data_IF_297172987828
#
_entry.id   IF_297172987828
#
_cell.length_a   1.000
_cell.length_b   1.000
_cell.length_c   1.000
_cell.angle_alpha   90.00
_cell.angle_beta   90.00
_cell.angle_gamma   90.00
#
_symmetry.space_group_name_H-M   'P 1'
#
loop_
_entity.id
_entity.type
_entity.pdbx_description
1 polymer ?
#
# COMPACT_ATOMS: atom_id res chain seq x y z
N UNK A 1 16.32 -4.67 2.94
CA UNK A 1 15.52 -4.12 2.03
C UNK A 1 14.39 -4.18 3.59
N UNK A 2 14.14 -3.25 4.01
CA UNK A 2 13.12 -3.13 5.20
C UNK A 2 11.69 -2.22 5.05
N UNK A 3 11.42 -2.60 3.58
CA UNK A 3 10.20 -1.86 3.38
C UNK A 3 9.03 -2.05 3.72
N UNK A 4 8.54 -3.28 4.14
CA UNK A 4 7.18 -4.07 4.99
C UNK A 4 7.43 -4.31 6.60
N UNK A 5 6.48 -3.76 7.23
CA UNK A 5 6.57 -4.13 8.39
C UNK A 5 5.10 -4.25 9.21
N UNK A 6 4.93 -5.19 9.80
CA UNK A 6 3.35 -5.38 10.74
C UNK A 6 3.69 -4.89 12.03
N UNK A 7 2.44 -4.19 12.21
CA UNK A 7 2.47 -3.85 13.44
C UNK A 7 2.30 -4.68 14.27
N UNK A 8 3.10 -4.97 15.73
CA UNK A 8 2.78 -6.49 16.47
C UNK A 8 1.83 -6.18 16.98
N UNK A 9 1.70 -4.90 17.95
CA UNK A 9 0.35 -4.67 18.92
C UNK A 9 -0.60 -3.81 18.07
N UNK A 10 -2.15 -4.43 17.67
CA UNK A 10 -2.94 -4.25 17.06
C UNK A 10 -3.63 -3.13 17.94
N UNK A 11 -3.91 -1.89 16.88
CA UNK A 11 -4.75 -0.68 17.66
C UNK A 11 -5.91 -0.58 17.73
N UNK A 12 -6.49 -2.12 17.57
CA UNK A 12 -8.33 -2.22 17.67
C UNK A 12 -8.26 -3.20 18.93
N UNK A 13 -7.65 -3.55 19.12
CA UNK A 13 -7.59 -4.74 20.40
C UNK A 13 -7.13 -6.59 19.40
N UNK A 14 -7.29 -7.49 20.16
CA UNK A 14 -6.41 -8.51 19.80
C UNK A 14 -6.90 -9.01 18.31
N UNK A 15 -8.33 -8.74 17.92
CA UNK A 15 -9.12 -8.71 16.88
C UNK A 15 -9.44 -8.10 15.86
N UNK A 16 -8.45 -6.84 16.11
CA UNK A 16 -8.34 -5.83 15.38
C UNK A 16 -7.96 -6.12 13.67
N UNK A 17 -8.33 -5.59 12.47
CA UNK A 17 -7.45 -5.16 11.53
C UNK A 17 -5.99 -5.29 11.50
N UNK A 18 -5.32 -5.89 11.00
CA UNK A 18 -3.76 -6.18 10.61
C UNK A 18 -3.31 -4.68 10.31
N UNK A 19 -2.13 -4.16 10.85
CA UNK A 19 -2.06 -2.65 10.48
C UNK A 19 -0.30 -3.06 9.70
N UNK A 20 0.02 -2.62 8.71
CA UNK A 20 0.95 -2.77 8.03
C UNK A 20 1.44 -1.55 7.26
N UNK A 21 3.10 -1.11 7.47
CA UNK A 21 3.65 -0.08 7.13
C UNK A 21 4.50 -0.30 6.18
N UNK A 22 4.41 0.07 4.88
CA UNK A 22 5.26 0.32 3.47
C UNK A 22 5.85 1.44 3.90
N UNK A 23 7.02 1.51 3.37
CA UNK A 23 7.88 2.88 2.99
C UNK A 23 8.51 2.45 1.65
N UNK A 24 7.82 3.18 0.55
CA UNK A 24 7.46 3.31 -0.87
C UNK A 24 8.67 3.64 -1.55
N UNK A 25 9.47 4.85 -0.55
CA UNK A 25 10.52 5.66 -1.00
C UNK A 25 11.79 5.04 -1.18
N UNK A 26 11.92 4.02 -0.15
CA UNK A 26 13.62 3.89 0.04
C UNK A 26 14.52 2.91 -0.62
N UNK A 27 13.64 2.18 -2.23
CA UNK A 27 14.53 1.51 -2.59
C UNK A 27 14.96 2.35 -3.47
N UNK A 28 16.33 2.33 -3.79
CA UNK A 28 17.18 2.93 -5.13
C UNK A 28 16.74 2.33 -6.58
N UNK A 29 16.27 3.99 -7.18
CA UNK A 29 15.91 3.46 -8.21
C UNK A 29 17.17 3.93 -9.18
N UNK A 30 17.04 2.36 -10.05
CA UNK A 30 17.96 2.33 -11.04
C UNK A 30 18.78 0.98 -10.64
N UNK A 31 18.75 0.80 -9.86
CA UNK A 31 19.16 -0.55 -8.76
C UNK A 31 18.17 -1.28 -9.15
N UNK A 32 16.62 -1.30 -8.36
CA UNK A 32 15.53 -1.90 -8.04
C UNK A 32 14.33 -1.45 -9.62
N UNK A 33 13.58 -2.51 -9.93
CA UNK A 33 12.42 -1.84 -10.70
C UNK A 33 11.07 -2.14 -9.60
N UNK A 34 10.00 -1.15 -9.67
CA UNK A 34 8.93 -1.33 -8.86
C UNK A 34 8.50 -2.80 -9.00
N UNK A 35 8.13 -3.91 -9.74
CA UNK A 35 7.53 -4.96 -10.33
C UNK A 35 8.46 -5.53 -9.11
N UNK A 36 9.85 -6.02 -8.97
CA UNK A 36 10.45 -6.63 -8.47
C UNK A 36 10.29 -6.24 -6.48
N UNK A 37 9.87 -4.84 -6.28
CA UNK A 37 9.08 -4.53 -4.70
C UNK A 37 7.92 -4.78 -5.04
N UNK A 38 7.14 -4.53 -5.71
CA UNK A 38 5.88 -5.56 -5.35
C UNK A 38 5.67 -7.08 -5.38
N UNK A 39 6.41 -7.99 -6.17
CA UNK A 39 6.81 -8.98 -5.97
C UNK A 39 6.88 -9.38 -4.73
N UNK A 40 7.75 -9.11 -4.03
CA UNK A 40 8.51 -8.86 -2.66
C UNK A 40 7.35 -8.45 -1.08
N UNK A 41 6.56 -7.44 -1.80
CA UNK A 41 5.62 -7.05 -1.23
C UNK A 41 4.33 -8.11 -1.20
N UNK A 42 3.89 -8.54 -2.07
CA UNK A 42 3.10 -10.07 -2.23
C UNK A 42 3.45 -10.88 -1.72
N UNK A 43 4.64 -11.78 -1.66
CA UNK A 43 5.09 -12.37 -0.63
C UNK A 43 5.18 -12.08 0.64
N UNK A 44 5.09 -11.07 1.34
CA UNK A 44 5.42 -10.46 2.78
C UNK A 44 3.33 -10.23 3.28
N UNK A 45 2.91 -10.24 2.33
CA UNK A 45 1.23 -10.53 2.38
C UNK A 45 0.93 -12.07 2.28
N UNK A 46 1.45 -12.71 1.52
CA UNK A 46 1.04 -14.38 1.57
C UNK A 46 1.28 -15.41 2.77
N UNK A 47 2.56 -14.45 3.00
CA UNK A 47 3.05 -15.36 4.27
C UNK A 47 2.24 -14.67 5.75
N UNK A 48 1.76 -13.32 5.40
CA UNK A 48 0.79 -12.46 6.83
C UNK A 48 -0.66 -13.65 6.59
N UNK A 49 -1.14 -13.75 5.65
CA UNK A 49 -1.96 -14.18 5.28
C UNK A 49 -2.51 -15.83 5.91
N UNK A 50 -1.39 -16.93 5.90
CA UNK A 50 -0.80 -18.23 6.12
C UNK A 50 -0.25 -18.24 7.36
N UNK A 51 0.06 -16.79 8.23
CA UNK A 51 0.27 -16.96 9.82
C UNK A 51 -0.99 -16.26 9.84
N UNK A 52 -1.37 -15.70 9.80
CA UNK A 52 -2.35 -14.47 10.76
C UNK A 52 -4.14 -15.07 10.03
N UNK A 53 -4.26 -16.09 10.62
CA UNK A 53 -6.10 -16.17 10.51
C UNK A 53 -7.11 -14.56 10.67
N UNK A 54 -6.78 -14.21 11.55
CA UNK A 54 -7.42 -12.94 11.82
C UNK A 54 -7.12 -11.88 10.83
N UNK A 55 -5.26 -11.83 10.06
CA UNK A 55 -5.59 -10.86 9.39
C UNK A 55 -6.79 -11.04 8.34
N UNK A 56 -6.97 -12.44 7.86
CA UNK A 56 -7.76 -12.82 6.54
C UNK A 56 -8.95 -12.43 7.10
N UNK A 57 -9.75 -12.20 8.20
CA UNK A 57 -11.11 -12.18 8.80
C UNK A 57 -11.20 -10.85 9.01
N UNK A 58 -10.58 -10.18 9.92
CA UNK A 58 -10.84 -8.75 10.44
C UNK A 58 -10.42 -7.86 9.08
N UNK A 59 -9.68 -7.99 8.15
CA UNK A 59 -8.91 -7.47 7.32
C UNK A 59 -7.37 -6.75 7.54
N UNK A 60 -7.29 -5.90 6.83
CA UNK A 60 -5.63 -4.90 7.27
C UNK A 60 -5.54 -3.16 6.73
N UNK A 61 -5.26 -2.99 7.45
CA UNK A 61 -5.13 -1.35 7.27
C UNK A 61 -3.30 -1.19 6.38
N UNK A 62 -3.12 -0.72 5.45
CA UNK A 62 -1.94 -0.06 5.14
C UNK A 62 -1.42 1.45 5.48
N UNK A 63 -0.50 1.48 5.78
CA UNK A 63 -0.12 2.82 6.15
C UNK A 63 1.16 3.00 5.07
N UNK A 64 1.34 3.93 4.39
CA UNK A 64 2.01 4.09 3.00
C UNK A 64 2.81 5.28 3.18
N UNK A 65 4.26 5.14 3.96
CA UNK A 65 5.22 6.37 3.91
C UNK A 65 6.03 6.67 2.70
N UNK A 66 5.83 7.85 1.95
CA UNK A 66 6.02 8.10 0.77
C UNK A 66 7.52 9.30 1.11
N UNK A 67 7.78 9.04 2.51
CA UNK A 67 9.55 9.90 2.89
C UNK A 67 10.18 9.15 1.44
N UNK A 68 10.74 10.23 1.51
CA UNK A 68 12.18 10.06 0.70
C UNK A 68 11.67 9.70 -1.15
N UNK A 69 10.38 8.97 -1.42
CA UNK A 69 9.32 9.16 -2.92
C UNK A 69 10.04 10.32 -3.67
N UNK A 70 10.58 9.81 -4.67
CA UNK A 70 11.13 10.63 -5.97
C UNK A 70 10.55 10.71 -7.29
N UNK A 71 10.70 11.40 -7.94
CA UNK A 71 10.14 11.63 -9.43
C UNK A 71 10.50 10.23 -9.82
N UNK A 72 11.49 9.81 -9.78
CA UNK A 72 12.02 8.50 -10.24
C UNK A 72 11.15 7.17 -10.02
N UNK A 73 10.61 7.26 -8.63
CA UNK A 73 9.69 6.21 -8.34
C UNK A 73 8.57 6.05 -8.86
N UNK A 74 8.18 7.47 -9.42
CA UNK A 74 6.66 7.51 -9.84
C UNK A 74 6.88 7.26 -11.34
N UNK A 75 7.95 7.72 -11.70
CA UNK A 75 7.83 7.19 -13.24
C UNK A 75 7.56 5.25 -13.77
N UNK A 76 8.32 4.98 -12.30
CA UNK A 76 7.97 3.86 -12.52
C UNK A 76 6.37 3.36 -12.65
N UNK A 77 5.44 3.99 -12.37
CA UNK A 77 4.04 3.54 -12.01
C UNK A 77 3.48 3.37 -13.14
N UNK A 78 3.89 3.08 -14.43
CA UNK A 78 2.99 3.51 -16.14
C UNK A 78 1.66 3.13 -15.60
N UNK A 79 1.15 3.55 -16.49
CA UNK A 79 -0.88 2.96 -16.54
C UNK A 79 -1.13 1.47 -16.73
N UNK A 80 -0.37 0.99 -17.36
CA UNK A 80 -0.50 -0.92 -17.72
C UNK A 80 0.45 -1.43 -16.38
N UNK A 81 0.90 -1.01 -15.30
CA UNK A 81 0.99 -1.34 -14.13
C UNK A 81 0.22 -1.12 -12.97
N UNK A 82 -0.57 0.25 -12.91
CA UNK A 82 -1.57 0.41 -12.37
C UNK A 82 -2.60 -0.14 -12.78
N UNK A 83 -3.15 -0.25 -13.93
CA UNK A 83 -4.53 -0.85 -14.11
C UNK A 83 -4.02 -2.65 -13.80
N UNK A 84 -2.62 -3.08 -13.63
CA UNK A 84 -2.54 -4.35 -13.18
C UNK A 84 -2.26 -4.50 -11.56
N UNK A 85 -2.06 -3.35 -11.12
CA UNK A 85 -2.24 -3.82 -9.60
C UNK A 85 -4.02 -3.45 -9.38
N UNK A 86 -4.80 -2.63 -10.09
CA UNK A 86 -6.02 -2.53 -9.46
C UNK A 86 -6.73 -3.59 -9.57
N UNK A 87 -6.12 -4.54 -10.89
CA UNK A 87 -6.98 -5.71 -10.84
C UNK A 87 -6.77 -7.04 -10.05
N UNK A 88 -5.38 -6.79 -9.24
CA UNK A 88 -4.65 -7.40 -8.13
C UNK A 88 -5.30 -7.20 -7.13
N UNK A 89 -5.56 -5.90 -6.69
CA UNK A 89 -6.88 -5.37 -5.65
C UNK A 89 -7.74 -5.71 -5.56
N UNK A 90 -8.46 -6.26 -6.93
CA UNK A 90 -9.55 -6.01 -6.39
C UNK A 90 -10.33 -7.82 -6.77
N UNK A 91 -9.09 -8.66 -7.71
CA UNK A 91 -9.43 -9.99 -8.02
C UNK A 91 -8.61 -10.76 -7.58
N UNK A 92 -7.52 -10.51 -7.05
CA UNK A 92 -6.99 -11.74 -7.04
C UNK A 92 -5.59 -11.87 -5.01
N UNK A 93 -5.96 -10.68 -4.46
CA UNK A 93 -5.90 -10.99 -2.90
C UNK A 93 -7.39 -11.14 -2.42
N UNK A 94 -7.40 -12.36 -1.73
CA UNK A 94 -8.52 -13.15 -0.21
C UNK A 94 -8.36 -11.93 0.89
N UNK A 95 -7.73 -10.78 1.14
CA UNK A 95 -7.75 -10.28 1.91
C UNK A 95 -8.67 -8.83 1.75
N UNK A 96 -9.04 -8.66 3.00
CA UNK A 96 -10.23 -7.45 3.05
C UNK A 96 -9.30 -5.96 3.26
N UNK A 97 -9.40 -5.19 2.39
CA UNK A 97 -8.34 -3.83 2.49
C UNK A 97 -9.31 -3.19 3.42
N UNK A 98 -8.90 -2.84 4.54
CA UNK A 98 -10.41 -2.13 5.18
C UNK A 98 -9.88 -0.11 5.02
N UNK A 99 -8.14 -0.06 4.89
CA UNK A 99 -8.01 1.21 4.42
C UNK A 99 -6.51 1.37 3.58
N UNK A 100 -6.25 2.05 3.05
CA UNK A 100 -4.97 2.36 2.81
C UNK A 100 -5.09 4.00 3.45
N UNK A 101 -3.01 4.48 3.87
CA UNK A 101 -3.23 5.66 4.56
C UNK A 101 -1.55 6.44 3.75
N UNK A 102 -1.84 7.41 3.05
CA UNK A 102 -0.88 7.69 2.96
C UNK A 102 0.01 8.89 3.37
N UNK A 103 1.50 8.83 4.14
CA UNK A 103 1.72 9.77 5.26
C UNK A 103 3.13 10.08 4.34
N UNK A 104 3.64 11.59 4.39
CA UNK A 104 5.18 12.60 3.67
C UNK A 104 4.95 12.59 2.18
N UNK A 105 3.55 12.79 1.03
CA UNK A 105 3.61 12.38 0.27
C UNK A 105 4.50 13.78 -0.60
N UNK A 106 4.88 13.47 -1.54
CA UNK A 106 5.64 14.59 -2.14
C UNK A 106 4.98 15.30 -3.37
N UNK A 107 5.04 16.40 -3.69
CA UNK A 107 4.67 17.21 -4.56
C UNK A 107 4.37 16.38 -5.71
N UNK A 108 3.14 16.04 -6.59
CA UNK A 108 2.57 15.84 -7.95
C UNK A 108 2.09 13.97 -7.34
N UNK A 109 1.81 13.50 -6.35
CA UNK A 109 1.47 12.18 -5.73
C UNK A 109 0.19 12.27 -5.96
N UNK A 110 -0.58 13.14 -5.94
CA UNK A 110 -2.21 13.65 -6.25
C UNK A 110 -2.60 13.02 -7.41
N UNK A 111 -2.00 13.38 -8.51
CA UNK A 111 -2.23 13.29 -9.52
C UNK A 111 -1.98 11.87 -10.45
N UNK A 112 -1.05 11.65 -9.52
CA UNK A 112 -0.49 9.98 -10.03
C UNK A 112 -1.61 9.32 -9.80
N UNK A 113 -1.86 9.29 -8.10
CA UNK A 113 -2.70 8.66 -7.04
C UNK A 113 -4.09 8.82 -8.00
N UNK A 114 -4.56 10.31 -8.17
CA UNK A 114 -6.07 10.06 -9.21
C UNK A 114 -6.15 9.07 -10.22
N UNK A 115 -4.91 9.20 -10.85
CA UNK A 115 -5.02 8.54 -12.15
C UNK A 115 -5.17 6.77 -11.83
N UNK A 116 -4.02 6.61 -11.14
CA UNK A 116 -4.43 5.33 -10.38
C UNK A 116 -5.99 5.24 -9.90
N UNK A 117 -6.43 5.76 -8.76
CA UNK A 117 -8.04 5.78 -8.68
C UNK A 117 -9.00 5.41 -9.81
N UNK A 118 -9.01 6.18 -10.85
CA UNK A 118 -9.48 5.82 -12.03
C UNK A 118 -9.52 4.61 -12.85
N UNK A 119 -8.44 3.89 -12.57
CA UNK A 119 -8.70 2.25 -12.48
C UNK A 119 -9.36 1.27 -11.30
N UNK A 120 -9.68 1.72 -10.18
CA UNK A 120 -10.20 1.07 -9.39
C UNK A 120 -11.74 0.88 -10.02
N UNK A 121 -12.68 -0.48 -9.71
CA UNK A 121 -13.78 -0.52 -10.20
C UNK A 121 -14.25 -1.59 -9.69
N UNK A 122 -15.72 -1.67 -8.74
CA UNK A 122 -16.02 -0.58 -8.13
C UNK A 122 -14.44 0.93 -7.05
N UNK A 123 -15.10 2.14 -7.35
CA UNK A 123 -14.00 2.73 -6.12
C UNK A 123 -14.40 2.40 -4.88
N UNK A 124 -13.25 2.65 -4.25
CA UNK A 124 -13.71 2.02 -2.82
C UNK A 124 -14.38 2.58 -1.98
N UNK A 125 -14.82 1.92 -0.52
CA UNK A 125 -16.04 2.99 0.24
C UNK A 125 -15.17 3.71 1.10
N UNK A 126 -15.35 4.91 0.71
CA UNK A 126 -15.24 6.15 2.15
C UNK A 126 -14.91 5.45 3.28
N UNK A 127 -14.18 5.45 4.27
CA UNK A 127 -12.88 6.32 3.89
C UNK A 127 -11.68 5.58 4.10
N UNK A 128 -11.81 4.35 3.19
CA UNK A 128 -10.63 3.45 3.03
C UNK A 128 -9.30 3.79 1.91
N UNK A 129 -9.56 5.28 1.82
CA UNK A 129 -8.16 5.79 1.41
C UNK A 129 -8.30 6.95 1.97
N UNK A 130 -7.00 7.36 2.77
CA UNK A 130 -6.72 8.46 3.32
C UNK A 130 -5.55 9.39 3.34
N UNK A 131 -5.39 10.27 2.61
CA UNK A 131 -3.85 11.10 2.39
C UNK A 131 -3.88 12.21 3.81
N UNK A 132 -3.03 11.78 4.21
CA UNK A 132 -2.28 12.71 5.47
C UNK A 132 -1.57 13.27 5.11
N UNK A 133 -1.91 14.74 4.63
CA UNK A 133 -0.88 16.32 4.34
C UNK A 133 -0.62 16.36 5.51
N UNK A 134 0.87 16.34 5.96
CA UNK A 134 1.35 17.12 7.04
C UNK A 134 0.69 17.40 8.30
N UNK A 135 1.35 16.01 9.31
CA UNK A 135 1.21 15.77 10.95
C UNK A 135 2.52 16.89 11.16
N UNK A 136 1.98 18.21 10.96
CA UNK A 136 2.77 19.38 11.75
C UNK A 136 2.64 19.41 13.31
N UNK A 137 3.24 18.49 13.66
CA UNK A 137 3.93 18.85 15.27
C UNK A 137 4.82 20.12 15.51
#
# INVERSE_FOLDING_TARGET
MGTTIRIPKPLYGEDGPAITISRSGVYEVGEYDIVDVLKVKTMLLIIQMLEDDNAVVSGCHEIIDMSKATMGHFLQMTPALMKKMSSFADEAIPIRQKGAHFINTPVGFEQIFNLFRSFLSPPPPPPSIVIFKHLNY
#
